data_IF_290076750586
#
_entry.id   IF_290076750586
#
_cell.length_a   1.000
_cell.length_b   1.000
_cell.length_c   1.000
_cell.angle_alpha   90.00
_cell.angle_beta   90.00
_cell.angle_gamma   90.00
#
_symmetry.space_group_name_H-M   'P 1'
#
loop_
_entity.id
_entity.type
_entity.pdbx_description
1 polymer ?
#
# COMPACT_ATOMS: atom_id res chain seq x y z
N UNK A 1 6.65 -11.50 -7.81
CA UNK A 1 7.92 -11.43 -7.92
C UNK A 1 7.97 -12.69 -6.50
N UNK A 2 7.97 -13.87 -6.50
CA UNK A 2 8.01 -14.97 -5.63
C UNK A 2 9.37 -15.32 -5.08
N UNK A 3 10.49 -15.03 -5.39
CA UNK A 3 11.56 -14.94 -4.79
C UNK A 3 12.89 -13.57 -4.74
N UNK A 4 12.06 -12.32 -4.57
CA UNK A 4 12.23 -11.65 -4.59
C UNK A 4 12.82 -10.86 -2.58
N UNK A 5 13.75 -10.08 -2.42
CA UNK A 5 13.48 -9.76 -1.09
C UNK A 5 12.56 -9.08 -0.32
N UNK A 6 12.02 -9.14 0.79
CA UNK A 6 11.13 -7.99 0.83
C UNK A 6 11.54 -6.22 0.60
N UNK A 7 12.78 -6.37 1.63
CA UNK A 7 13.86 -4.74 1.24
C UNK A 7 13.97 -4.47 -0.26
N UNK A 8 14.47 -5.38 -0.71
CA UNK A 8 14.43 -4.69 -2.53
C UNK A 8 13.03 -4.75 -2.68
N UNK A 9 11.99 -5.22 -2.29
CA UNK A 9 11.09 -4.43 -2.69
C UNK A 9 10.49 -3.13 -2.63
N UNK A 10 10.69 -2.72 -1.61
CA UNK A 10 10.46 -1.48 -1.08
C UNK A 10 11.43 -0.58 -0.99
N UNK A 11 12.74 -1.08 -1.61
CA UNK A 11 13.35 0.18 -2.31
C UNK A 11 13.14 0.28 -3.59
N UNK A 12 12.77 -0.58 -4.20
CA UNK A 12 12.39 -0.50 -5.27
C UNK A 12 10.75 0.45 -5.30
N UNK A 13 9.62 0.70 -4.71
CA UNK A 13 8.89 1.25 -4.34
C UNK A 13 8.85 2.61 -4.17
N UNK A 14 10.02 3.18 -3.14
CA UNK A 14 11.01 4.18 -2.75
C UNK A 14 11.63 4.97 -3.63
N UNK A 15 11.78 3.96 -4.74
CA UNK A 15 12.71 4.82 -6.04
C UNK A 15 11.40 5.28 -7.34
N UNK A 16 10.76 4.14 -7.18
CA UNK A 16 9.34 4.30 -8.31
C UNK A 16 8.52 4.37 -7.13
N UNK A 17 7.48 5.76 -6.94
CA UNK A 17 6.07 5.74 -6.07
C UNK A 17 4.83 4.99 -7.33
N UNK A 18 5.31 5.10 -8.32
CA UNK A 18 4.30 4.46 -9.21
C UNK A 18 4.02 3.07 -9.08
N UNK A 19 4.99 2.32 -8.80
CA UNK A 19 5.21 0.81 -8.32
C UNK A 19 4.42 0.45 -6.97
N UNK A 20 3.28 1.31 -6.49
CA UNK A 20 3.22 1.46 -5.19
C UNK A 20 1.36 1.34 -5.52
N UNK A 21 0.49 0.43 -4.60
CA UNK A 21 -0.88 0.13 -5.27
C UNK A 21 -1.61 2.03 -4.46
N UNK A 22 -2.30 2.39 -4.94
CA UNK A 22 -2.99 3.44 -4.67
C UNK A 22 -4.66 3.17 -5.09
N UNK A 23 -5.65 3.86 -4.17
CA UNK A 23 -5.05 4.93 -2.85
C UNK A 23 -4.99 4.15 -1.74
N UNK A 24 -4.11 4.61 -0.46
CA UNK A 24 -3.75 4.44 0.23
C UNK A 24 -4.27 5.61 1.22
N UNK A 25 -4.91 5.35 2.12
CA UNK A 25 -5.71 5.89 3.16
C UNK A 25 -5.19 5.92 4.63
N UNK A 26 -5.48 6.96 5.37
CA UNK A 26 -4.78 6.92 6.90
C UNK A 26 -6.03 7.28 7.58
N UNK A 27 -6.03 6.63 8.70
CA UNK A 27 -7.11 7.20 9.46
C UNK A 27 -6.52 7.03 11.37
N UNK A 28 -7.79 7.35 11.91
CA UNK A 28 -6.70 7.45 13.40
C UNK A 28 -6.57 5.80 13.90
N UNK A 29 -7.44 4.99 13.25
CA UNK A 29 -7.80 3.64 13.58
C UNK A 29 -6.75 2.74 12.47
N UNK A 30 -5.88 3.18 11.69
CA UNK A 30 -4.57 2.83 10.65
C UNK A 30 -4.72 2.91 9.75
N UNK A 31 -4.22 2.60 8.69
CA UNK A 31 -4.06 2.52 7.22
C UNK A 31 -4.21 1.34 6.35
N UNK A 32 -4.75 1.65 5.09
CA UNK A 32 -5.58 0.65 4.53
C UNK A 32 -5.16 0.62 3.16
N UNK A 33 -4.97 -0.30 1.98
CA UNK A 33 -5.15 0.46 0.50
C UNK A 33 -6.57 -0.23 0.16
N UNK A 34 -7.18 0.96 -0.13
CA UNK A 34 -8.48 1.53 -0.44
C UNK A 34 -8.84 0.46 -2.02
N UNK A 35 -8.68 -0.32 -2.01
CA UNK A 35 -9.00 -1.26 -3.62
C UNK A 35 -9.30 -2.63 -3.60
N UNK A 36 -11.13 -2.64 -3.66
CA UNK A 36 -12.16 -1.83 -3.76
C UNK A 36 -12.30 -0.65 -2.75
N UNK A 37 -12.98 0.76 -3.26
CA UNK A 37 -13.32 1.74 -2.35
C UNK A 37 -13.68 1.34 -0.91
N UNK A 38 -14.51 0.62 -1.16
CA UNK A 38 -15.43 0.55 0.05
C UNK A 38 -14.63 -0.45 1.51
N UNK A 39 -13.72 -0.79 0.74
CA UNK A 39 -12.59 -1.37 2.36
C UNK A 39 -12.08 0.26 2.98
N UNK A 40 -12.35 1.21 2.76
CA UNK A 40 -11.96 2.47 3.51
C UNK A 40 -13.16 1.96 4.74
N UNK A 41 -14.37 1.78 4.65
CA UNK A 41 -15.40 1.97 6.25
C UNK A 41 -14.86 0.95 6.79
N UNK A 42 -13.73 0.09 7.13
CA UNK A 42 -13.21 -0.77 8.11
C UNK A 42 -12.12 0.00 8.35
N UNK A 43 -11.70 1.52 8.40
CA UNK A 43 -11.22 2.05 8.92
C UNK A 43 -11.66 4.01 9.39
N UNK A 44 -12.69 3.69 8.86
CA UNK A 44 -13.75 5.32 9.17
C UNK A 44 -13.95 5.25 10.58
#
# INVERSE_FOLDING_TARGET
LPNADPGSVLDAMAAEPILINRPLVETDKGVRLCRPQDTVHEIL
#
